data_IF_881382324997
#
_entry.id   IF_881382324997
#
_cell.length_a   1.000
_cell.length_b   1.000
_cell.length_c   1.000
_cell.angle_alpha   90.00
_cell.angle_beta   90.00
_cell.angle_gamma   90.00
#
_symmetry.space_group_name_H-M   'P 1'
#
loop_
_entity.id
_entity.type
_entity.pdbx_description
1 polymer ?
#
# COMPACT_ATOMS: atom_id res chain seq x y z
N UNK A 1 29.97 -38.95 -9.46
CA UNK A 1 30.12 -37.27 -9.01
C UNK A 1 28.41 -37.11 -8.88
N UNK A 2 28.38 -36.88 -7.33
CA UNK A 2 26.80 -36.31 -7.21
C UNK A 2 26.43 -34.96 -7.75
N UNK A 3 25.26 -35.13 -8.75
CA UNK A 3 24.70 -33.95 -9.45
C UNK A 3 23.43 -33.71 -8.34
N UNK A 4 23.37 -32.74 -7.40
CA UNK A 4 22.16 -32.21 -6.78
C UNK A 4 21.30 -31.26 -7.43
N UNK A 5 20.34 -31.47 -8.12
CA UNK A 5 19.68 -30.30 -8.39
C UNK A 5 19.06 -30.22 -7.53
N UNK A 6 19.52 -28.45 -7.46
CA UNK A 6 18.05 -27.29 -6.58
C UNK A 6 16.77 -27.52 -7.88
N UNK A 7 16.05 -28.16 -7.58
CA UNK A 7 14.91 -27.51 -8.12
C UNK A 7 13.89 -26.40 -7.34
N UNK A 8 14.23 -25.27 -7.60
CA UNK A 8 13.26 -24.29 -7.42
C UNK A 8 11.28 -24.88 -7.62
N UNK A 9 10.82 -24.57 -6.46
CA UNK A 9 9.91 -25.08 -6.81
C UNK A 9 9.02 -23.86 -7.49
N UNK A 10 8.15 -24.43 -8.35
CA UNK A 10 7.45 -23.32 -9.58
C UNK A 10 6.10 -22.50 -8.46
N UNK A 11 6.77 -21.14 -8.07
CA UNK A 11 5.24 -20.67 -7.70
C UNK A 11 4.08 -20.80 -8.45
N UNK A 12 3.56 -21.29 -7.39
CA UNK A 12 1.82 -21.50 -8.52
C UNK A 12 1.33 -19.74 -8.83
N UNK A 13 1.57 -20.00 -10.34
CA UNK A 13 0.90 -18.89 -10.87
C UNK A 13 -0.45 -18.54 -10.98
N UNK A 14 -1.29 -18.88 -9.67
CA UNK A 14 -2.17 -18.77 -9.92
C UNK A 14 -2.83 -17.82 -11.04
N UNK A 15 -3.73 -17.65 -11.83
CA UNK A 15 -4.00 -16.46 -12.54
C UNK A 15 -4.27 -15.66 -11.53
N UNK A 16 -3.89 -13.97 -11.69
CA UNK A 16 -4.20 -12.93 -11.03
C UNK A 16 -5.42 -12.79 -10.90
N UNK A 17 -6.76 -12.67 -10.57
CA UNK A 17 -7.99 -12.07 -10.17
C UNK A 17 -7.84 -10.94 -11.53
N UNK A 18 -9.06 -10.92 -12.52
CA UNK A 18 -8.74 -9.75 -13.28
C UNK A 18 -9.41 -8.67 -12.01
N UNK A 19 -7.79 -7.92 -12.05
CA UNK A 19 -8.37 -6.74 -11.01
C UNK A 19 -8.98 -6.13 -11.66
N UNK A 20 -10.00 -5.22 -11.13
CA UNK A 20 -10.64 -4.33 -10.98
C UNK A 20 -9.79 -2.85 -11.65
N UNK A 21 -9.78 -2.01 -12.31
CA UNK A 21 -9.31 -0.45 -12.61
C UNK A 21 -8.73 -0.20 -11.02
N UNK A 22 -10.01 -0.48 -9.76
CA UNK A 22 -9.54 0.06 -9.01
C UNK A 22 -8.95 -0.34 -7.83
N UNK A 23 -8.69 -1.54 -7.94
CA UNK A 23 -7.91 -2.78 -7.38
C UNK A 23 -6.05 -2.54 -8.02
N UNK A 24 -5.81 -2.03 -9.33
CA UNK A 24 -4.70 -1.39 -10.35
C UNK A 24 -4.40 -0.43 -9.19
N UNK A 25 -5.44 0.48 -9.19
CA UNK A 25 -5.23 1.84 -8.70
C UNK A 25 -4.48 1.99 -7.28
N UNK A 26 -5.28 0.72 -6.17
CA UNK A 26 -5.05 1.26 -4.78
C UNK A 26 -3.50 0.33 -4.68
N UNK A 27 -3.24 -0.81 -5.50
CA UNK A 27 -1.50 -1.01 -5.58
C UNK A 27 -1.01 -0.18 -5.74
N UNK A 28 -1.57 0.68 -6.74
CA UNK A 28 -0.15 1.68 -7.25
C UNK A 28 -0.26 2.28 -6.19
N UNK A 29 -0.96 3.19 -5.76
CA UNK A 29 -1.04 3.83 -4.36
C UNK A 29 -0.76 3.54 -2.90
N UNK A 30 -0.44 1.91 -2.42
CA UNK A 30 0.32 1.08 -1.50
C UNK A 30 1.82 0.99 -2.43
N UNK A 31 2.13 0.99 -3.39
CA UNK A 31 3.49 1.36 -3.97
C UNK A 31 4.25 2.03 -3.76
N UNK A 32 3.15 3.69 -4.32
CA UNK A 32 3.80 4.44 -4.25
C UNK A 32 4.31 5.05 -2.63
N UNK A 33 3.52 4.76 -1.72
CA UNK A 33 4.03 4.77 -0.35
C UNK A 33 5.06 3.94 -0.09
N UNK A 34 5.01 2.67 -0.17
CA UNK A 34 5.93 2.19 -0.48
C UNK A 34 7.94 2.13 -0.53
N UNK A 35 7.93 3.21 -1.74
CA UNK A 35 9.12 3.78 -1.97
C UNK A 35 9.46 5.10 -1.16
N UNK A 36 8.69 5.11 -0.38
CA UNK A 36 8.60 6.69 -0.12
C UNK A 36 10.22 7.02 1.30
N UNK A 37 11.29 7.93 0.53
CA UNK A 37 12.04 8.08 1.56
C UNK A 37 12.09 8.49 2.98
N UNK A 38 13.29 8.66 3.66
CA UNK A 38 13.13 9.99 4.64
C UNK A 38 12.71 11.26 4.39
N UNK A 39 11.81 11.73 5.00
CA UNK A 39 11.42 12.82 4.86
C UNK A 39 10.33 13.14 4.20
N UNK A 40 9.84 12.15 3.32
CA UNK A 40 8.42 12.49 2.49
C UNK A 40 7.40 11.36 3.13
N UNK A 41 7.70 10.20 3.88
CA UNK A 41 6.98 9.60 4.24
C UNK A 41 5.25 9.99 4.62
N UNK A 42 5.14 10.96 5.49
CA UNK A 42 3.76 11.34 5.88
C UNK A 42 3.29 11.90 5.19
N UNK A 43 3.81 12.76 4.29
CA UNK A 43 3.39 13.73 3.15
C UNK A 43 2.83 12.77 1.81
N UNK A 44 3.74 11.63 1.46
CA UNK A 44 3.00 10.65 0.29
C UNK A 44 1.76 9.42 0.84
N UNK A 45 1.91 9.52 2.41
CA UNK A 45 1.21 8.61 2.66
C UNK A 45 -0.03 9.07 2.74
N UNK A 46 -0.79 10.59 3.27
CA UNK A 46 -1.22 11.62 3.36
C UNK A 46 -1.96 12.15 1.80
N UNK A 47 -1.04 11.94 1.03
CA UNK A 47 -1.47 11.91 -0.48
C UNK A 47 -2.42 11.40 -0.73
N UNK A 48 -1.93 9.62 -0.42
CA UNK A 48 -2.21 8.40 -1.21
C UNK A 48 -3.71 8.17 -0.09
N UNK A 49 -3.73 8.38 0.55
CA UNK A 49 -4.94 8.28 1.54
C UNK A 49 -5.76 9.23 1.02
N UNK A 50 -5.81 10.46 1.08
CA UNK A 50 -6.84 11.78 0.35
C UNK A 50 -7.21 10.96 -0.86
N UNK A 51 -6.30 10.50 -2.16
CA UNK A 51 -7.03 10.02 -2.94
C UNK A 51 -7.52 8.62 -3.31
N UNK A 52 -7.53 7.73 -2.15
CA UNK A 52 -8.27 6.66 -1.59
C UNK A 52 -9.91 7.37 -1.57
N UNK A 53 -9.86 8.00 -0.44
CA UNK A 53 -10.89 8.27 0.16
C UNK A 53 -11.93 9.22 -1.07
N UNK A 54 -11.33 10.03 -1.84
CA UNK A 54 -11.93 10.93 -3.05
C UNK A 54 -12.38 10.50 -3.53
N UNK A 55 -12.13 8.84 -3.80
CA UNK A 55 -12.62 7.80 -5.12
C UNK A 55 -13.48 7.04 -4.07
N UNK A 56 -13.91 6.91 -2.69
CA UNK A 56 -14.81 6.27 -2.03
C UNK A 56 -14.46 4.85 -1.45
N UNK A 57 -12.80 4.77 -1.46
CA UNK A 57 -12.35 3.45 -1.58
C UNK A 57 -10.92 3.65 -0.05
N UNK A 58 -11.15 4.96 0.19
CA UNK A 58 -10.40 4.51 1.76
C UNK A 58 -10.36 4.02 3.15
N UNK A 59 -11.54 3.67 2.81
CA UNK A 59 -12.09 2.27 4.19
C UNK A 59 -11.13 1.09 3.69
N UNK A 60 -11.03 0.65 2.35
CA UNK A 60 -10.72 -0.54 1.93
C UNK A 60 -8.94 -0.72 1.95
N UNK A 61 -8.44 0.21 1.81
CA UNK A 61 -7.23 0.55 1.71
C UNK A 61 -6.43 0.87 2.52
N UNK A 62 -7.38 1.88 3.36
CA UNK A 62 -6.36 2.46 4.62
C UNK A 62 -5.89 1.72 5.45
N UNK A 63 -5.92 0.13 6.18
CA UNK A 63 -5.13 -0.15 6.29
C UNK A 63 -3.75 -0.78 5.89
N UNK A 64 -4.03 -1.19 3.96
CA UNK A 64 -2.81 -1.33 3.52
C UNK A 64 -1.56 -0.43 3.29
N UNK A 65 -2.42 1.20 3.56
CA UNK A 65 -1.52 2.24 3.32
C UNK A 65 -0.28 2.26 4.03
N UNK A 66 -1.39 2.09 5.58
CA UNK A 66 -0.79 2.17 7.19
C UNK A 66 0.69 1.18 7.13
N UNK A 67 0.13 -0.17 6.50
CA UNK A 67 0.99 -1.28 6.80
C UNK A 67 2.31 -0.79 5.78
N UNK A 68 2.34 -0.18 4.57
CA UNK A 68 3.07 0.19 3.57
C UNK A 68 4.07 1.01 4.42
N UNK A 69 3.29 2.17 4.79
CA UNK A 69 4.11 3.38 4.99
C UNK A 69 5.11 3.18 6.73
N UNK A 70 4.44 2.30 7.47
CA UNK A 70 5.17 1.58 8.59
C UNK A 70 6.52 0.69 7.97
N UNK A 71 6.13 0.00 7.17
CA UNK A 71 7.59 -0.57 6.65
C UNK A 71 8.65 0.40 6.19
N UNK A 72 8.05 1.46 5.68
CA UNK A 72 9.00 2.60 5.12
C UNK A 72 9.97 3.11 6.68
N UNK A 73 9.50 2.81 7.69
CA UNK A 73 10.20 3.53 8.89
C UNK A 73 9.08 4.68 9.63
N UNK A 74 7.70 5.08 9.05
CA UNK A 74 7.03 5.81 9.49
C UNK A 74 6.21 4.99 10.84
N UNK A 75 6.16 5.24 12.06
CA UNK A 75 5.44 4.68 13.46
C UNK A 75 4.17 4.74 13.12
N UNK A 76 3.71 2.82 13.66
CA UNK A 76 2.23 3.04 13.25
C UNK A 76 1.34 4.28 13.65
N UNK A 77 1.43 4.02 14.84
CA UNK A 77 0.37 5.26 15.34
C UNK A 77 0.44 7.04 14.74
N UNK A 78 1.62 7.37 13.92
CA UNK A 78 1.26 8.38 13.36
C UNK A 78 0.95 8.09 11.83
N UNK A 79 1.04 6.82 11.16
CA UNK A 79 1.01 6.24 9.87
C UNK A 79 -0.75 6.03 9.88
N UNK A 80 -1.67 5.48 11.09
CA UNK A 80 -2.60 5.92 11.72
C UNK A 80 -3.56 7.34 11.72
N UNK A 81 -2.79 7.96 12.50
CA UNK A 81 -3.17 9.19 12.77
C UNK A 81 -3.16 10.19 10.97
N UNK A 82 -2.28 10.13 10.46
CA UNK A 82 -2.44 10.40 9.27
C UNK A 82 -3.27 9.98 8.04
N UNK A 83 -3.68 8.84 8.16
CA UNK A 83 -5.04 8.09 7.24
C UNK A 83 -6.04 9.01 8.18
N UNK A 84 -6.24 8.65 9.54
CA UNK A 84 -7.67 9.29 9.88
C UNK A 84 -7.64 10.52 9.70
N UNK A 85 -6.28 11.50 9.76
CA UNK A 85 -6.19 13.08 9.02
C UNK A 85 -7.05 13.23 7.06
N UNK A 86 -6.73 12.47 6.49
CA UNK A 86 -7.04 12.53 5.02
C UNK A 86 -8.43 12.01 5.68
N UNK A 87 -9.07 11.13 5.92
CA UNK A 87 -10.19 10.78 5.85
C UNK A 87 -11.46 11.80 6.43
N UNK A 88 -10.77 12.72 7.27
CA UNK A 88 -11.62 13.79 7.72
C UNK A 88 -11.53 15.15 6.73
N UNK A 89 -9.85 15.17 5.94
CA UNK A 89 -9.57 16.05 4.96
C UNK A 89 -10.93 16.00 4.19
N UNK A 90 -10.83 14.76 3.27
CA UNK A 90 -11.74 14.55 2.37
C UNK A 90 -13.41 15.01 2.47
N UNK A 91 -13.63 14.90 3.78
CA UNK A 91 -15.28 14.85 4.22
C UNK A 91 -15.80 16.28 4.19
N UNK A 92 -15.11 17.06 4.24
CA UNK A 92 -15.38 18.85 4.22
C UNK A 92 -15.52 19.61 2.63
#
# INVERSE_FOLDING_TARGET
ALLRLLTTPPASHEPPPTEGPWDRRADALIRFVAASQPGERNARLFWAACRAYESGHGHDVGAALVAAAVATGLPLREATSTVASAARHTAM
#
